data_IF_460237138300
#
_entry.id   IF_460237138300
#
_cell.length_a   1.000
_cell.length_b   1.000
_cell.length_c   1.000
_cell.angle_alpha   90.00
_cell.angle_beta   90.00
_cell.angle_gamma   90.00
#
_symmetry.space_group_name_H-M   'P 1'
#
loop_
_entity.id
_entity.type
_entity.pdbx_description
1 polymer ?
#
# COMPACT_ATOMS: atom_id res chain seq x y z
N UNK A 1 -6.40 -16.27 25.49
CA UNK A 1 -5.19 -15.20 25.03
C UNK A 1 -5.79 -14.29 24.32
N UNK A 2 -4.60 -12.89 24.35
CA UNK A 2 -5.21 -11.74 23.79
C UNK A 2 -4.51 -12.37 22.64
N UNK A 3 -5.46 -11.51 21.16
CA UNK A 3 -4.82 -11.90 19.90
C UNK A 3 -3.70 -10.23 19.97
N UNK A 4 -2.39 -10.85 19.29
CA UNK A 4 -1.51 -9.87 19.15
C UNK A 4 -2.26 -8.90 18.17
N UNK A 5 -1.83 -7.77 18.04
CA UNK A 5 -1.88 -6.50 17.24
C UNK A 5 -1.01 -6.24 16.31
N UNK A 6 -1.23 -6.39 15.34
CA UNK A 6 -0.63 -5.65 14.09
C UNK A 6 0.41 -4.90 14.29
N UNK A 7 1.67 -4.86 13.88
CA UNK A 7 2.24 -3.33 14.08
C UNK A 7 1.79 -2.20 13.30
N UNK A 8 1.43 -1.13 13.60
CA UNK A 8 1.52 0.35 13.15
C UNK A 8 3.19 1.33 13.53
N UNK A 9 3.28 1.13 12.17
CA UNK A 9 4.82 2.13 12.07
C UNK A 9 4.39 3.86 11.27
N UNK A 10 4.95 4.43 12.24
CA UNK A 10 4.61 6.09 12.37
C UNK A 10 5.68 6.53 11.07
N UNK A 11 5.30 7.14 9.82
CA UNK A 11 6.17 7.26 8.99
C UNK A 11 6.49 9.14 8.91
N UNK A 12 6.22 9.59 9.77
CA UNK A 12 5.65 11.05 9.56
C UNK A 12 6.82 11.99 9.42
N UNK A 13 8.19 11.74 9.83
CA UNK A 13 9.40 12.15 9.81
C UNK A 13 9.92 12.01 8.13
N UNK A 14 9.77 10.79 7.85
CA UNK A 14 10.01 10.62 6.74
C UNK A 14 9.38 11.12 5.20
N UNK A 15 7.96 12.10 5.76
CA UNK A 15 7.24 12.13 4.85
C UNK A 15 7.44 13.95 4.87
N UNK A 16 8.73 14.66 6.05
CA UNK A 16 8.96 15.98 6.04
C UNK A 16 9.63 16.25 4.69
N UNK A 17 10.56 15.24 4.23
CA UNK A 17 11.76 15.45 3.29
C UNK A 17 11.02 15.36 1.58
N UNK A 18 11.16 16.98 1.40
CA UNK A 18 10.57 17.02 0.27
C UNK A 18 10.53 16.25 -1.26
N UNK A 19 11.67 15.14 -1.32
CA UNK A 19 12.19 14.31 -2.54
C UNK A 19 12.72 13.34 -1.93
N UNK A 20 12.32 12.66 -2.69
CA UNK A 20 13.07 10.88 -2.58
C UNK A 20 14.89 10.74 -2.17
N UNK A 21 14.87 11.65 -2.56
CA UNK A 21 16.92 12.15 -2.99
C UNK A 21 16.97 11.96 -1.45
N UNK A 22 16.20 13.32 -0.68
CA UNK A 22 16.45 13.66 0.83
C UNK A 22 16.25 12.76 1.45
N UNK A 23 15.31 11.74 1.63
CA UNK A 23 14.73 10.46 2.10
C UNK A 23 16.03 10.23 1.88
N UNK A 24 16.77 9.33 0.90
CA UNK A 24 17.56 8.29 0.47
C UNK A 24 18.49 9.00 1.24
N UNK A 25 19.47 10.30 1.17
CA UNK A 25 20.28 10.74 1.79
C UNK A 25 20.11 10.28 3.80
N UNK A 26 19.19 11.03 3.89
CA UNK A 26 18.90 11.18 5.30
C UNK A 26 18.93 9.10 6.06
N UNK A 27 18.73 8.27 5.31
CA UNK A 27 18.73 7.14 5.65
C UNK A 27 19.85 6.66 5.83
N UNK A 28 20.42 7.18 4.86
CA UNK A 28 21.96 6.03 5.12
C UNK A 28 23.24 7.12 6.04
N UNK A 29 22.56 8.47 6.19
CA UNK A 29 23.25 8.68 7.48
C UNK A 29 22.30 8.96 8.57
N UNK A 30 21.52 8.23 8.68
CA UNK A 30 20.53 8.32 9.89
C UNK A 30 21.47 8.61 11.58
N UNK A 31 21.51 9.48 11.56
CA UNK A 31 21.94 9.94 12.76
C UNK A 31 21.36 10.61 13.29
N UNK A 32 19.80 11.05 13.03
CA UNK A 32 18.82 11.16 13.62
C UNK A 32 17.95 9.76 14.26
N UNK A 33 17.80 9.96 15.41
CA UNK A 33 17.41 9.51 16.23
C UNK A 33 16.00 8.92 16.21
N UNK A 34 15.06 10.11 15.62
CA UNK A 34 13.65 9.64 15.07
C UNK A 34 13.78 8.66 14.03
N UNK A 35 14.48 8.80 12.94
CA UNK A 35 14.91 8.11 11.77
C UNK A 35 15.05 6.84 12.29
N UNK A 36 16.04 6.61 12.94
CA UNK A 36 16.59 5.21 13.75
C UNK A 36 15.41 4.53 14.06
N UNK A 37 14.55 5.07 14.75
CA UNK A 37 14.03 4.24 15.47
C UNK A 37 12.79 3.62 14.62
N UNK A 38 12.28 4.72 13.58
CA UNK A 38 11.14 3.97 12.21
C UNK A 38 11.70 2.64 11.50
N UNK A 39 13.36 2.86 11.53
CA UNK A 39 14.01 1.79 10.63
C UNK A 39 14.06 0.34 11.45
N UNK A 40 14.15 0.62 13.09
CA UNK A 40 14.19 -0.42 13.61
C UNK A 40 12.69 -1.12 13.73
N UNK A 41 11.63 -0.41 14.11
CA UNK A 41 10.24 -0.55 13.94
C UNK A 41 9.66 -1.10 12.63
N UNK A 42 10.33 -1.03 11.42
CA UNK A 42 9.89 -1.36 10.13
C UNK A 42 11.26 -2.74 10.20
N UNK A 43 12.06 -2.96 10.77
CA UNK A 43 12.78 -3.91 10.54
C UNK A 43 12.23 -5.18 11.66
N UNK A 44 11.55 -4.80 12.64
CA UNK A 44 10.89 -5.46 13.64
C UNK A 44 9.86 -6.23 13.08
N UNK A 45 8.80 -5.40 12.86
CA UNK A 45 7.90 -5.57 12.25
C UNK A 45 7.49 -6.73 10.91
N UNK A 46 8.70 -6.00 10.05
CA UNK A 46 8.28 -6.95 8.73
C UNK A 46 9.81 -8.02 9.52
N UNK A 47 10.53 -8.38 9.64
CA UNK A 47 10.91 -9.64 10.41
C UNK A 47 9.87 -10.63 11.20
N UNK A 48 9.36 -10.04 12.36
CA UNK A 48 8.13 -10.52 13.21
C UNK A 48 6.42 -11.48 12.73
N UNK A 49 6.40 -10.17 12.30
CA UNK A 49 5.04 -10.47 11.74
C UNK A 49 5.15 -10.45 10.09
N UNK A 50 5.47 -10.16 9.04
CA UNK A 50 5.98 -10.17 7.67
C UNK A 50 4.82 -9.15 7.09
N UNK A 51 4.43 -8.12 7.90
CA UNK A 51 3.31 -7.31 6.99
C UNK A 51 3.14 -6.22 8.44
N UNK A 52 2.83 -4.59 8.39
CA UNK A 52 2.09 -3.82 9.21
C UNK A 52 1.30 -2.92 8.42
N UNK A 53 0.90 -2.01 9.52
CA UNK A 53 0.26 -0.84 9.21
C UNK A 53 1.19 -0.02 9.24
N UNK A 54 0.79 1.42 8.00
CA UNK A 54 1.64 2.65 8.11
C UNK A 54 0.92 3.84 8.76
N UNK A 55 1.19 4.82 9.28
CA UNK A 55 0.41 5.96 9.62
C UNK A 55 1.10 7.09 9.41
N UNK A 56 0.72 8.20 9.26
CA UNK A 56 0.93 9.33 8.84
C UNK A 56 1.69 9.55 7.28
N UNK A 57 1.61 8.44 6.17
CA UNK A 57 1.82 8.16 5.28
C UNK A 57 1.76 9.49 4.27
N UNK A 58 1.23 11.05 4.84
CA UNK A 58 0.84 11.84 4.12
C UNK A 58 -0.26 12.26 3.00
N UNK A 59 -1.04 11.17 2.83
CA UNK A 59 -2.42 10.94 2.15
C UNK A 59 -3.30 11.53 2.98
N UNK A 60 -4.10 12.61 2.40
CA UNK A 60 -5.01 13.26 3.00
C UNK A 60 -6.60 12.43 3.55
N UNK A 61 -7.14 12.45 4.01
CA UNK A 61 -8.70 11.30 4.30
C UNK A 61 -8.87 11.75 2.88
N UNK A 62 -9.54 12.79 2.04
CA UNK A 62 -10.22 13.12 0.83
C UNK A 62 -9.80 12.24 0.07
N UNK A 63 -8.46 12.83 0.26
CA UNK A 63 -7.51 12.02 -1.54
C UNK A 63 -7.95 10.18 -1.07
N UNK A 64 -8.21 9.98 0.22
CA UNK A 64 -8.38 8.24 0.23
C UNK A 64 -9.64 8.08 -0.15
N UNK A 65 -10.67 8.87 0.53
CA UNK A 65 -12.07 8.82 -0.14
C UNK A 65 -12.60 8.96 -1.18
N UNK A 66 -11.98 9.90 -1.73
CA UNK A 66 -11.82 9.94 -3.41
C UNK A 66 -11.81 8.96 -4.63
N UNK A 67 -10.35 8.01 -4.29
CA UNK A 67 -9.63 6.89 -4.91
C UNK A 67 -10.94 5.57 -4.44
N UNK A 68 -11.98 5.79 -3.25
CA UNK A 68 -12.52 4.68 -2.74
C UNK A 68 -13.62 5.07 -3.83
N UNK A 69 -14.36 5.69 -3.44
CA UNK A 69 -15.61 6.51 -4.43
C UNK A 69 -15.07 5.84 -5.71
N UNK A 70 -14.05 6.56 -6.26
CA UNK A 70 -13.90 6.07 -7.97
C UNK A 70 -13.80 4.50 -8.41
N UNK A 71 -13.21 4.17 -7.09
CA UNK A 71 -13.24 2.15 -7.50
C UNK A 71 -14.58 1.92 -7.43
N UNK A 72 -15.32 1.82 -6.11
CA UNK A 72 -16.65 1.44 -5.95
C UNK A 72 -17.55 1.86 -6.93
N UNK A 73 -17.30 3.01 -7.71
CA UNK A 73 -18.00 3.37 -9.02
C UNK A 73 -17.75 2.57 -10.03
N UNK A 74 -17.08 2.58 -10.63
CA UNK A 74 -16.10 1.79 -11.69
C UNK A 74 -16.46 0.25 -11.20
N UNK A 75 -16.34 0.04 -9.97
CA UNK A 75 -17.10 -1.69 -9.84
C UNK A 75 -18.70 -2.10 -10.21
N UNK A 76 -19.23 -0.66 -9.23
CA UNK A 76 -20.20 -0.90 -9.54
C UNK A 76 -21.09 -0.81 -11.18
N UNK A 77 -20.25 -0.77 -12.66
CA UNK A 77 -20.85 -0.43 -13.71
C UNK A 77 -21.07 -2.22 -13.93
N UNK A 78 -21.80 -2.47 -14.99
CA UNK A 78 -22.27 -3.51 -15.65
C UNK A 78 -20.76 -4.11 -15.85
N UNK A 79 -20.64 -5.75 -16.04
CA UNK A 79 -19.78 -6.15 -16.12
C UNK A 79 -19.02 -6.40 -17.57
N UNK A 80 -19.96 -5.80 -18.58
CA UNK A 80 -19.67 -5.70 -20.41
C UNK A 80 -18.89 -4.85 -20.03
N UNK A 81 -19.34 -3.44 -19.28
CA UNK A 81 -18.43 -2.07 -19.71
C UNK A 81 -16.81 -2.38 -19.17
N UNK A 82 -16.93 -3.09 -18.05
CA UNK A 82 -15.63 -3.38 -17.32
C UNK A 82 -14.78 -4.17 -18.38
N UNK A 83 -15.21 -4.72 -18.84
CA UNK A 83 -14.59 -5.82 -20.00
C UNK A 83 -14.31 -4.95 -21.24
N UNK A 84 -14.54 -3.99 -21.37
CA UNK A 84 -13.77 -3.25 -22.42
C UNK A 84 -12.33 -2.84 -22.16
N UNK A 85 -12.09 -2.70 -21.37
CA UNK A 85 -10.42 -2.13 -20.74
C UNK A 85 -9.82 -3.31 -20.22
N UNK A 86 -9.40 -3.98 -21.04
CA UNK A 86 -8.74 -5.85 -20.59
C UNK A 86 -7.41 -6.00 -20.47
N UNK A 87 -7.49 -6.59 -19.01
CA UNK A 87 -5.37 -6.70 -18.93
C UNK A 87 -5.35 -7.60 -19.83
N UNK A 88 -3.92 -7.48 -20.73
CA UNK A 88 -3.82 -8.17 -21.54
C UNK A 88 -2.36 -9.32 -21.15
N UNK A 89 -2.03 -10.28 -22.05
CA UNK A 89 -0.67 -10.60 -21.68
C UNK A 89 0.64 -9.80 -22.13
N UNK A 90 0.61 -8.57 -22.96
CA UNK A 90 1.52 -7.64 -22.94
C UNK A 90 1.19 -6.28 -22.49
N UNK A 91 0.07 -6.25 -21.86
CA UNK A 91 -0.64 -5.01 -20.66
C UNK A 91 -1.05 -5.33 -19.55
N UNK A 92 -0.18 -5.40 -18.34
CA UNK A 92 -0.70 -6.01 -17.07
C UNK A 92 -1.62 -4.62 -16.21
N UNK A 93 -1.87 -3.85 -17.21
CA UNK A 93 -3.07 -2.66 -16.79
C UNK A 93 -4.64 -3.09 -17.31
N UNK A 94 -5.44 -2.38 -16.89
CA UNK A 94 -6.80 -3.18 -17.17
C UNK A 94 -7.65 -3.84 -16.43
N UNK A 95 -8.79 -4.03 -16.29
CA UNK A 95 -9.38 -5.01 -15.24
C UNK A 95 -9.42 -6.37 -15.78
N UNK A 96 -9.53 -7.39 -14.56
CA UNK A 96 -9.23 -8.82 -14.84
C UNK A 96 -10.33 -9.44 -13.93
N UNK A 97 -10.82 -10.68 -14.59
CA UNK A 97 -11.96 -11.37 -14.70
C UNK A 97 -11.23 -12.61 -14.13
N UNK A 98 -11.26 -13.64 -13.12
CA UNK A 98 -11.10 -14.99 -12.48
C UNK A 98 -9.34 -14.97 -12.62
N UNK A 99 -9.12 -13.86 -12.26
CA UNK A 99 -7.28 -14.30 -11.66
C UNK A 99 -7.07 -15.20 -11.61
N UNK A 100 -6.06 -16.51 -11.61
CA UNK A 100 -5.82 -17.91 -10.83
C UNK A 100 -4.84 -17.83 -10.08
N UNK A 101 -4.97 -17.77 -8.93
CA UNK A 101 -3.55 -18.07 -8.09
C UNK A 101 -3.43 -19.42 -7.44
N UNK A 102 -2.33 -19.85 -8.04
CA UNK A 102 -2.14 -21.64 -7.88
C UNK A 102 -3.12 -22.38 -8.45
N UNK A 103 -3.78 -22.46 -9.38
CA UNK A 103 -4.69 -22.46 -10.19
C UNK A 103 -5.96 -22.65 -9.51
N UNK A 104 -6.96 -21.78 -8.57
CA UNK A 104 -7.88 -21.26 -7.90
C UNK A 104 -8.37 -19.87 -8.31
N UNK A 105 -9.21 -20.05 -8.76
CA UNK A 105 -9.83 -18.64 -9.11
C UNK A 105 -9.68 -17.65 -7.66
N UNK A 106 -9.22 -16.88 -7.51
CA UNK A 106 -8.94 -15.76 -6.54
C UNK A 106 -10.48 -15.00 -6.53
N UNK A 107 -11.66 -14.89 -5.91
CA UNK A 107 -12.65 -14.18 -5.65
C UNK A 107 -12.76 -12.48 -5.35
N UNK A 108 -12.31 -11.59 -6.19
CA UNK A 108 -12.26 -10.30 -5.84
C UNK A 108 -13.52 -9.73 -7.08
N UNK A 109 -14.46 -9.01 -6.05
CA UNK A 109 -15.55 -8.23 -6.56
C UNK A 109 -15.44 -6.95 -6.15
#
# INVERSE_FOLDING_TARGET
MAVPEVPIVDIEALTEFPTDAEVNAALHDAKDDALGLIIDQVRAAASEWGFFYIDNHGLSQDEVAKFQESMRSFFRLPAEIKRTIPRTATNARGFVEGELTKNKTDWKQ
#
